data_IF_244400461017
#
_entry.id   IF_244400461017
#
_cell.length_a   1.000
_cell.length_b   1.000
_cell.length_c   1.000
_cell.angle_alpha   90.00
_cell.angle_beta   90.00
_cell.angle_gamma   90.00
#
_symmetry.space_group_name_H-M   'P 1'
#
loop_
_entity.id
_entity.type
_entity.pdbx_description
1 polymer ?
#
# COMPACT_ATOMS: atom_id res chain seq x y z
N UNK A 1 4.87 -27.23 -2.26
CA UNK A 1 4.28 -26.44 -1.03
C UNK A 1 3.14 -26.74 -0.09
N UNK A 2 2.19 -27.85 0.19
CA UNK A 2 1.83 -28.54 1.10
C UNK A 2 2.70 -28.30 2.44
N UNK A 3 3.83 -28.95 2.12
CA UNK A 3 4.61 -29.22 3.87
C UNK A 3 4.87 -27.63 4.42
N UNK A 4 5.37 -26.66 3.48
CA UNK A 4 5.64 -25.67 3.30
C UNK A 4 4.30 -24.46 4.39
N UNK A 5 2.86 -24.94 3.77
CA UNK A 5 1.93 -24.60 4.38
C UNK A 5 1.91 -25.11 6.02
N UNK A 6 2.11 -26.54 6.11
CA UNK A 6 2.10 -27.30 7.70
C UNK A 6 3.09 -26.45 8.72
N UNK A 7 4.20 -26.38 8.00
CA UNK A 7 5.21 -25.99 8.75
C UNK A 7 5.56 -24.39 9.24
N UNK A 8 4.99 -23.59 8.34
CA UNK A 8 4.47 -21.97 8.90
C UNK A 8 3.73 -22.15 9.80
N UNK A 9 2.29 -22.85 10.77
CA UNK A 9 1.30 -22.83 11.38
C UNK A 9 1.63 -22.35 12.22
N UNK A 10 3.00 -22.76 12.63
CA UNK A 10 3.62 -22.76 14.57
C UNK A 10 3.74 -21.61 15.64
N UNK A 11 4.50 -20.31 14.66
CA UNK A 11 4.54 -19.39 15.78
C UNK A 11 5.08 -17.99 14.99
N UNK A 12 5.31 -18.39 13.56
CA UNK A 12 5.08 -16.61 12.55
C UNK A 12 4.15 -17.00 11.50
N UNK A 13 2.99 -18.10 11.90
CA UNK A 13 2.15 -18.88 10.55
C UNK A 13 1.81 -17.62 9.32
N UNK A 14 1.21 -16.22 10.14
CA UNK A 14 0.50 -15.41 9.53
C UNK A 14 1.34 -14.81 8.05
N UNK A 15 2.73 -14.01 9.07
CA UNK A 15 3.83 -12.99 7.85
C UNK A 15 4.18 -14.25 6.69
N UNK A 16 4.29 -15.72 7.74
CA UNK A 16 4.72 -16.99 6.51
C UNK A 16 3.62 -17.02 5.37
N UNK A 17 2.36 -17.14 6.01
CA UNK A 17 1.61 -17.68 4.68
C UNK A 17 1.31 -16.24 3.92
N UNK A 18 1.20 -15.20 4.28
CA UNK A 18 1.45 -13.63 3.24
C UNK A 18 2.39 -13.84 2.61
N UNK A 19 3.82 -13.98 2.83
CA UNK A 19 4.61 -14.49 2.11
C UNK A 19 3.98 -15.43 0.89
N UNK A 20 4.04 -16.41 1.64
CA UNK A 20 3.40 -17.61 0.09
C UNK A 20 2.33 -17.03 -0.37
N UNK A 21 1.61 -15.94 -0.11
CA UNK A 21 0.44 -15.90 -0.73
C UNK A 21 0.90 -14.95 -1.75
N UNK A 22 1.63 -13.50 -1.48
CA UNK A 22 2.90 -12.64 -2.48
C UNK A 22 3.58 -13.06 -3.16
N UNK A 23 4.05 -14.49 -3.05
CA UNK A 23 4.33 -15.10 -4.41
C UNK A 23 3.62 -15.46 -5.24
N UNK A 24 2.70 -16.55 -4.78
CA UNK A 24 1.67 -16.68 -5.52
C UNK A 24 0.99 -15.58 -6.57
N UNK A 25 0.74 -14.54 -6.01
CA UNK A 25 0.07 -13.40 -6.75
C UNK A 25 0.78 -12.84 -7.87
N UNK A 26 2.40 -12.84 -7.82
CA UNK A 26 3.47 -12.41 -8.11
C UNK A 26 3.77 -13.67 -9.22
N UNK A 27 3.53 -14.65 -9.22
CA UNK A 27 3.81 -15.94 -10.29
C UNK A 27 2.45 -16.41 -11.11
N UNK A 28 1.03 -16.77 -10.05
CA UNK A 28 0.06 -17.51 -10.95
C UNK A 28 -1.33 -16.15 -10.17
N UNK A 29 -1.46 -14.97 -10.53
CA UNK A 29 -2.37 -14.36 -10.01
C UNK A 29 -3.82 -14.16 -10.16
N UNK A 30 -3.85 -15.46 -11.43
CA UNK A 30 -5.16 -15.70 -11.86
C UNK A 30 -5.55 -17.44 -10.86
N UNK A 31 -5.20 -17.68 -9.91
CA UNK A 31 -5.00 -18.36 -8.55
C UNK A 31 -6.52 -17.74 -7.67
N UNK A 32 -6.49 -16.56 -7.35
CA UNK A 32 -7.03 -15.51 -6.65
C UNK A 32 -8.71 -15.06 -7.32
N UNK A 33 -8.53 -15.34 -8.54
CA UNK A 33 -9.67 -15.00 -9.45
C UNK A 33 -11.07 -15.29 -8.88
N UNK A 34 -11.47 -16.56 -8.65
CA UNK A 34 -12.57 -16.66 -7.75
C UNK A 34 -12.90 -16.32 -6.33
N UNK A 35 -11.90 -15.72 -5.93
CA UNK A 35 -12.34 -15.62 -4.15
C UNK A 35 -11.54 -13.97 -4.10
N UNK A 36 -11.18 -13.24 -4.98
CA UNK A 36 -10.35 -12.02 -4.99
C UNK A 36 -10.63 -10.95 -4.19
N UNK A 37 -12.63 -11.02 -4.66
CA UNK A 37 -13.39 -9.59 -3.65
C UNK A 37 -13.26 -10.08 -2.03
N UNK A 38 -13.34 -11.52 -1.92
CA UNK A 38 -12.99 -11.79 -0.39
C UNK A 38 -11.76 -11.63 0.18
N UNK A 39 -10.70 -12.13 -0.59
CA UNK A 39 -9.46 -11.76 -0.16
C UNK A 39 -8.83 -10.63 -0.19
N UNK A 40 -9.17 -10.02 -0.95
CA UNK A 40 -8.50 -8.09 -0.85
C UNK A 40 -9.46 -7.56 0.01
N UNK A 41 -10.52 -7.90 0.51
CA UNK A 41 -11.27 -7.66 1.65
C UNK A 41 -10.34 -7.64 2.66
N UNK A 42 -10.41 -9.19 3.10
CA UNK A 42 -9.37 -9.70 4.59
C UNK A 42 -7.87 -8.98 4.57
N UNK A 43 -7.38 -8.65 3.44
CA UNK A 43 -6.41 -7.57 3.38
C UNK A 43 -6.37 -5.86 3.79
N UNK A 44 -7.35 -5.81 3.85
CA UNK A 44 -7.60 -4.43 3.95
C UNK A 44 -7.94 -4.36 5.68
N UNK A 45 -9.10 -5.16 6.12
CA UNK A 45 -9.10 -5.70 7.35
C UNK A 45 -7.90 -5.75 7.96
N UNK A 46 -7.17 -6.59 7.99
CA UNK A 46 -5.62 -6.84 8.26
C UNK A 46 -4.99 -5.69 8.99
N UNK A 47 -5.08 -4.93 7.31
CA UNK A 47 -4.12 -3.89 7.17
C UNK A 47 -4.56 -2.44 8.08
N UNK A 48 -6.22 -2.18 8.20
CA UNK A 48 -6.58 -1.46 9.53
C UNK A 48 -6.58 -1.74 10.74
N UNK A 49 -6.55 -2.86 10.69
CA UNK A 49 -6.97 -3.45 12.21
C UNK A 49 -5.39 -3.19 13.56
N UNK A 50 -5.73 -2.74 14.80
CA UNK A 50 -4.80 -1.86 15.43
C UNK A 50 -4.33 -3.02 15.98
N UNK A 51 -5.02 -4.06 16.34
CA UNK A 51 -3.70 -4.91 17.35
C UNK A 51 -3.20 -6.10 16.53
N UNK A 52 -3.41 -5.84 15.41
CA UNK A 52 -2.41 -6.80 14.34
C UNK A 52 -0.95 -5.65 14.18
N UNK A 53 0.42 -6.94 14.17
CA UNK A 53 1.42 -5.96 14.26
C UNK A 53 1.80 -5.69 12.54
N UNK A 54 2.33 -4.30 12.86
CA UNK A 54 2.85 -3.85 11.53
C UNK A 54 3.30 -4.34 10.30
N UNK A 55 4.53 -5.43 10.58
CA UNK A 55 4.83 -5.81 9.48
C UNK A 55 4.06 -6.92 8.82
N UNK A 56 3.02 -7.42 9.76
CA UNK A 56 1.97 -7.93 9.00
C UNK A 56 1.03 -7.16 8.19
N UNK A 57 0.38 -6.18 9.07
CA UNK A 57 -0.35 -5.18 8.03
C UNK A 57 0.71 -4.97 6.82
N UNK A 58 1.58 -4.06 6.57
CA UNK A 58 2.58 -3.85 5.24
C UNK A 58 2.80 -5.38 4.39
N UNK A 59 2.76 -6.42 4.99
CA UNK A 59 2.45 -7.81 4.33
C UNK A 59 1.32 -8.09 3.62
N UNK A 60 -0.16 -7.58 4.35
CA UNK A 60 -0.74 -7.26 3.59
C UNK A 60 -1.07 -6.49 2.75
N UNK A 61 -0.84 -5.13 2.72
CA UNK A 61 -0.71 -4.20 1.69
C UNK A 61 -0.30 -4.53 0.62
N UNK A 62 1.20 -5.02 0.92
CA UNK A 62 1.99 -5.83 -0.44
C UNK A 62 1.03 -6.73 -1.17
N UNK A 63 0.56 -7.29 -0.41
CA UNK A 63 -0.28 -8.72 -1.51
C UNK A 63 -0.99 -7.74 -2.10
N UNK A 64 -2.15 -6.95 -1.72
CA UNK A 64 -2.92 -6.07 -2.68
C UNK A 64 -2.33 -5.10 -3.57
N UNK A 65 -1.12 -4.82 -3.49
CA UNK A 65 -0.08 -3.93 -4.81
C UNK A 65 0.42 -4.89 -5.40
N UNK A 66 1.00 -6.09 -4.67
CA UNK A 66 1.12 -7.32 -6.38
C UNK A 66 0.18 -7.65 -7.19
N UNK A 67 -1.19 -7.72 -6.49
CA UNK A 67 -2.22 -8.01 -7.30
C UNK A 67 -2.12 -7.12 -8.09
N UNK A 68 -2.37 -5.83 -8.19
CA UNK A 68 -2.25 -4.42 -9.03
C UNK A 68 -1.30 -4.54 -9.82
N UNK A 69 -0.18 -4.55 -9.52
CA UNK A 69 1.04 -4.92 -10.58
C UNK A 69 0.84 -5.96 -11.53
N UNK A 70 0.06 -7.20 -10.90
CA UNK A 70 -0.14 -8.32 -11.81
C UNK A 70 -1.40 -7.68 -13.32
N UNK A 71 -1.73 -6.44 -12.99
CA UNK A 71 -2.72 -5.96 -14.26
C UNK A 71 -2.20 -6.71 -15.91
N UNK A 72 -1.37 -6.96 -16.02
CA UNK A 72 -0.94 -7.11 -17.09
C UNK A 72 -1.25 -8.53 -17.37
N UNK A 73 -0.69 -9.49 -16.47
CA UNK A 73 -1.24 -10.81 -16.77
C UNK A 73 -2.43 -11.61 -16.54
N UNK A 74 -3.53 -10.38 -15.58
CA UNK A 74 -4.67 -11.19 -15.67
C UNK A 74 -5.76 -10.00 -15.59
N UNK A 75 -6.04 -9.79 -16.81
CA UNK A 75 -6.60 -8.04 -16.99
C UNK A 75 -8.11 -8.35 -16.51
N UNK A 76 -8.75 -9.54 -17.11
CA UNK A 76 -10.28 -10.14 -16.36
C UNK A 76 -10.08 -9.74 -15.09
N UNK A 77 -9.27 -9.91 -14.29
CA UNK A 77 -9.00 -9.71 -12.65
C UNK A 77 -9.58 -8.33 -12.37
N UNK A 78 -8.36 -7.34 -12.93
CA UNK A 78 -8.60 -6.15 -12.84
C UNK A 78 -9.87 -5.19 -12.79
N UNK A 79 -10.94 -5.73 -13.62
CA UNK A 79 -11.95 -4.99 -13.40
C UNK A 79 -12.55 -5.03 -12.31
N UNK A 80 -12.33 -6.51 -11.22
CA UNK A 80 -12.94 -6.71 -10.29
C UNK A 80 -11.82 -5.73 -9.10
N UNK A 81 -10.64 -5.70 -9.58
CA UNK A 81 -9.54 -5.27 -8.27
C UNK A 81 -10.12 -3.63 -8.44
N UNK A 82 -10.22 -2.98 -9.60
CA UNK A 82 -10.39 -1.37 -9.81
C UNK A 82 -11.52 -0.80 -8.85
N UNK A 83 -12.72 -1.49 -8.42
CA UNK A 83 -13.33 -1.58 -7.19
C UNK A 83 -12.99 -1.13 -5.81
N UNK A 84 -11.66 -1.46 -5.93
CA UNK A 84 -10.77 -1.17 -4.31
C UNK A 84 -9.51 -0.67 -4.78
N UNK A 85 -9.78 0.13 -5.56
CA UNK A 85 -7.65 1.05 -6.03
C UNK A 85 -8.23 2.66 -5.21
N UNK A 86 -9.59 2.87 -4.94
CA UNK A 86 -9.71 3.96 -3.97
C UNK A 86 -9.85 3.65 -2.76
N UNK A 87 -10.02 2.58 -1.82
CA UNK A 87 -9.56 1.97 -1.02
C UNK A 87 -8.05 2.03 -1.04
N UNK A 88 -6.91 0.71 -1.71
CA UNK A 88 -5.63 0.75 -1.62
C UNK A 88 -5.37 2.22 -1.45
N UNK A 89 -5.98 3.26 -2.31
CA UNK A 89 -4.64 4.56 -2.28
C UNK A 89 -5.25 4.72 -1.13
N UNK A 90 -6.63 5.02 -0.33
CA UNK A 90 -6.97 5.72 1.02
C UNK A 90 -5.78 4.75 2.28
N UNK A 91 -5.82 3.87 1.61
CA UNK A 91 -4.80 2.84 3.00
C UNK A 91 -3.57 3.58 2.81
N UNK A 92 -2.67 3.48 1.32
CA UNK A 92 -1.63 3.76 1.17
C UNK A 92 -0.97 5.31 1.94
N UNK A 93 -2.48 5.98 1.06
CA UNK A 93 -1.81 7.37 2.19
C UNK A 93 -2.58 7.77 3.46
N UNK A 94 -2.78 6.65 4.71
CA UNK A 94 -2.57 6.31 5.91
C UNK A 94 -1.39 6.03 6.64
N UNK A 95 -1.03 5.22 5.28
CA UNK A 95 0.55 5.18 6.06
C UNK A 95 1.74 6.45 5.76
N UNK A 96 1.49 7.20 4.69
CA UNK A 96 2.04 8.92 4.66
C UNK A 96 1.77 9.20 6.07
N UNK A 97 0.52 9.23 6.36
CA UNK A 97 0.37 9.83 7.72
C UNK A 97 1.49 9.91 8.94
N UNK A 98 2.33 8.71 9.22
CA UNK A 98 2.66 8.31 9.94
C UNK A 98 4.12 8.67 10.18
N UNK A 99 4.23 9.75 9.99
CA UNK A 99 5.41 10.75 9.75
C UNK A 99 5.17 11.81 11.10
N UNK A 100 6.94 11.47 12.12
CA UNK A 100 6.69 12.31 13.01
C UNK A 100 6.97 14.20 12.99
N UNK A 101 7.06 15.25 13.77
CA UNK A 101 7.36 16.05 13.18
C UNK A 101 9.12 16.44 14.49
N UNK A 102 10.31 16.09 13.70
CA UNK A 102 11.39 16.01 13.96
C UNK A 102 12.01 17.29 14.45
N UNK A 103 12.13 18.11 14.87
CA UNK A 103 12.84 19.08 14.83
C UNK A 103 14.40 19.25 14.14
N UNK A 104 15.06 18.26 14.23
CA UNK A 104 16.29 18.01 13.44
C UNK A 104 16.34 18.46 12.23
N UNK A 105 14.76 17.70 11.27
CA UNK A 105 14.51 18.00 10.31
C UNK A 105 14.67 19.65 9.97
N UNK A 106 14.41 20.49 10.54
CA UNK A 106 14.29 22.14 10.43
C UNK A 106 15.86 22.87 10.11
N UNK A 107 16.67 21.84 10.27
CA UNK A 107 18.12 22.32 9.75
C UNK A 107 18.56 21.83 8.39
N UNK A 108 19.12 22.78 7.87
CA UNK A 108 19.34 22.26 6.52
C UNK A 108 20.71 22.06 6.46
N UNK A 109 20.22 20.70 7.14
CA UNK A 109 21.96 19.64 7.21
C UNK A 109 21.79 18.50 5.86
N UNK A 110 21.83 17.76 5.01
CA UNK A 110 21.66 16.85 4.48
C UNK A 110 21.81 15.62 5.25
N UNK A 111 22.42 15.72 6.18
CA UNK A 111 22.13 14.45 7.46
C UNK A 111 21.20 14.11 7.97
N UNK A 112 20.04 15.15 7.68
CA UNK A 112 18.91 14.77 8.56
C UNK A 112 17.35 15.13 7.55
N UNK A 113 17.18 15.07 6.12
CA UNK A 113 16.71 15.30 5.39
C UNK A 113 15.99 14.29 5.37
N UNK A 114 15.84 12.88 6.41
CA UNK A 114 14.65 12.05 6.31
C UNK A 114 14.17 11.69 7.90
N UNK A 115 14.76 12.65 8.93
CA UNK A 115 14.51 13.11 10.25
C UNK A 115 12.58 13.33 10.28
N UNK A 116 12.10 11.99 10.93
CA UNK A 116 10.77 12.27 11.21
C UNK A 116 10.14 10.57 10.49
N UNK A 117 10.84 10.24 9.19
CA UNK A 117 9.94 9.36 8.60
C UNK A 117 10.34 7.89 9.21
N UNK A 118 9.16 7.55 9.55
CA UNK A 118 8.83 6.40 10.15
C UNK A 118 9.09 4.79 9.09
N UNK A 119 9.16 3.63 9.81
CA UNK A 119 9.20 2.34 9.11
C UNK A 119 7.69 1.83 8.10
N UNK A 120 6.73 3.29 8.43
CA UNK A 120 5.18 2.58 7.73
C UNK A 120 5.19 4.17 7.04
N UNK A 121 5.85 5.05 7.04
CA UNK A 121 5.70 6.24 6.22
C UNK A 121 6.61 6.17 5.20
N UNK A 122 8.28 5.56 5.25
CA UNK A 122 8.91 4.60 4.01
C UNK A 122 8.09 3.81 3.08
N UNK A 123 7.76 2.79 3.69
CA UNK A 123 6.91 1.60 3.32
C UNK A 123 5.85 2.42 2.43
N UNK A 124 5.17 3.36 3.13
CA UNK A 124 4.11 3.71 2.16
C UNK A 124 4.39 4.88 1.33
N UNK A 125 5.05 5.59 0.80
CA UNK A 125 5.85 6.28 -0.64
C UNK A 125 6.22 4.97 -1.29
N UNK A 126 6.95 3.69 -1.06
CA UNK A 126 7.27 2.69 -1.92
C UNK A 126 6.23 1.92 -2.84
N UNK A 127 5.43 2.01 -1.66
CA UNK A 127 3.83 1.64 -2.16
C UNK A 127 3.09 2.32 -3.05
N UNK A 128 3.32 4.22 -2.92
CA UNK A 128 2.71 5.10 -3.76
C UNK A 128 3.33 4.73 -5.23
N UNK A 129 4.14 5.17 -4.98
CA UNK A 129 4.86 4.69 -6.16
C UNK A 129 4.91 3.94 -7.09
N UNK A 130 4.61 2.44 -6.60
CA UNK A 130 4.61 1.30 -7.28
C UNK A 130 3.10 1.35 -7.83
N UNK A 131 2.35 1.72 -6.90
CA UNK A 131 1.02 1.46 -7.14
C UNK A 131 0.53 2.77 -8.21
N UNK A 132 1.04 4.07 -8.49
CA UNK A 132 1.12 4.98 -9.39
C UNK A 132 1.41 4.74 -10.84
N UNK A 133 2.67 3.51 -11.14
CA UNK A 133 2.54 2.88 -12.29
C UNK A 133 2.22 2.09 -12.50
N UNK A 134 1.71 1.15 -11.47
CA UNK A 134 0.80 0.44 -12.10
C UNK A 134 -0.80 0.52 -12.35
N UNK A 135 -0.87 1.26 -12.10
CA UNK A 135 -2.50 1.84 -12.40
C UNK A 135 -2.03 2.72 -13.79
N UNK A 136 -1.59 3.91 -14.02
CA UNK A 136 -0.80 4.49 -14.67
C UNK A 136 -2.07 5.91 -14.74
N UNK A 137 -0.89 7.17 -15.33
CA UNK A 137 -1.43 8.67 -14.78
C UNK A 137 -2.72 9.01 -14.90
N UNK A 138 -3.77 8.58 -16.06
CA UNK A 138 -5.20 8.87 -15.68
C UNK A 138 -5.76 8.07 -15.03
N UNK A 139 -5.69 6.97 -14.30
CA UNK A 139 -6.36 6.48 -13.64
C UNK A 139 -6.22 6.67 -11.79
N UNK A 140 -4.82 7.15 -11.63
CA UNK A 140 -4.25 7.23 -10.65
C UNK A 140 -4.47 8.96 -10.18
N UNK A 141 -4.71 10.13 -11.34
CA UNK A 141 -4.68 11.07 -11.24
C UNK A 141 -6.25 11.59 -10.78
N UNK A 142 -7.57 10.76 -11.72
CA UNK A 142 -8.85 10.60 -11.10
C UNK A 142 -8.77 10.12 -9.81
N UNK A 143 -8.48 9.32 -9.02
CA UNK A 143 -8.25 8.69 -7.67
C UNK A 143 -7.75 10.17 -6.46
N UNK A 144 -6.63 10.39 -6.99
CA UNK A 144 -6.25 11.61 -6.19
C UNK A 144 -6.87 12.82 -6.07
N UNK A 145 -7.84 13.52 -7.45
CA UNK A 145 -8.62 14.03 -7.22
C UNK A 145 -9.21 14.14 -6.47
N UNK A 146 -10.11 13.16 -5.98
CA UNK A 146 -11.23 12.77 -5.39
C UNK A 146 -11.07 12.43 -3.82
N UNK A 147 -9.79 11.64 -3.60
CA UNK A 147 -9.59 11.42 -2.18
C UNK A 147 -8.81 13.02 -1.98
N UNK A 148 -7.84 13.62 -2.18
CA UNK A 148 -6.97 14.79 -1.78
C UNK A 148 -7.54 15.95 -1.39
N UNK A 149 -8.67 16.52 -2.02
CA UNK A 149 -9.47 17.26 -1.62
C UNK A 149 -9.76 17.48 0.30
N UNK A 150 -10.09 16.45 0.46
CA UNK A 150 -10.25 16.72 2.41
C UNK A 150 -9.19 16.57 2.96
N UNK A 151 -7.87 15.84 2.63
CA UNK A 151 -6.77 15.83 2.50
C UNK A 151 -5.97 17.09 2.43
N UNK A 152 -6.26 18.07 1.56
CA UNK A 152 -5.36 19.02 1.64
C UNK A 152 -6.35 20.47 2.17
N UNK A 153 -7.47 20.60 2.80
CA UNK A 153 -8.19 21.33 3.94
C UNK A 153 -8.23 21.06 5.20
N UNK A 154 -7.39 19.87 5.53
CA UNK A 154 -7.17 19.57 7.00
C UNK A 154 -6.31 20.42 7.87
N UNK A 155 -6.77 20.57 8.89
CA UNK A 155 -5.90 21.21 9.94
C UNK A 155 -4.68 20.54 10.28
N UNK A 156 -4.68 18.95 10.14
CA UNK A 156 -3.48 18.11 10.81
C UNK A 156 -2.77 18.33 9.25
N UNK A 157 -1.12 18.76 9.58
CA UNK A 157 0.07 19.30 9.03
C UNK A 157 0.19 17.91 8.02
N UNK A 158 0.17 17.06 8.68
CA UNK A 158 0.47 15.08 7.97
C UNK A 158 -0.37 14.69 6.84
N UNK A 159 -1.49 15.26 7.61
CA UNK A 159 -2.50 15.39 5.77
C UNK A 159 -2.26 15.87 4.76
N UNK A 160 -1.86 17.18 5.42
CA UNK A 160 -1.11 18.17 3.92
C UNK A 160 -0.40 17.70 3.01
N UNK A 161 0.96 17.24 3.97
CA UNK A 161 2.61 16.54 3.49
C UNK A 161 1.83 15.43 2.70
N UNK A 162 1.29 14.69 3.43
CA UNK A 162 0.84 13.37 2.67
C UNK A 162 0.24 13.49 1.18
N UNK A 163 -0.50 14.73 0.87
CA UNK A 163 -0.77 15.12 -0.38
C UNK A 163 0.00 16.03 -1.32
N UNK A 164 0.94 16.68 -0.96
CA UNK A 164 2.37 16.89 -1.56
C UNK A 164 3.34 16.07 -2.06
N UNK A 165 3.09 14.95 -1.67
CA UNK A 165 3.99 13.97 -1.39
C UNK A 165 3.55 13.02 -2.60
N UNK A 166 1.59 12.55 -2.38
CA UNK A 166 1.46 12.21 -3.17
C UNK A 166 1.15 12.99 -4.60
N UNK A 167 0.73 13.96 -4.42
CA UNK A 167 0.94 15.01 -6.03
C UNK A 167 2.89 14.43 -6.94
N UNK A 168 4.10 14.68 -5.83
CA UNK A 168 5.35 14.24 -6.21
C UNK A 168 5.40 13.29 -6.93
N UNK A 169 4.79 11.58 -6.66
CA UNK A 169 4.83 10.72 -6.60
C UNK A 169 4.23 9.88 -7.90
N UNK A 170 3.13 10.73 -8.32
CA UNK A 170 1.79 10.58 -9.15
C UNK A 170 2.82 11.18 -10.17
N UNK A 171 3.66 12.38 -10.00
CA UNK A 171 3.71 12.91 -11.04
C UNK A 171 5.43 12.67 -12.02
N UNK A 172 6.10 11.70 -11.11
CA UNK A 172 7.09 10.55 -11.51
C UNK A 172 6.64 9.84 -11.94
N UNK A 173 5.72 9.13 -11.59
CA UNK A 173 4.98 7.83 -11.97
C UNK A 173 4.17 7.80 -13.26
N UNK A 174 4.13 8.89 -13.43
CA UNK A 174 2.89 9.21 -15.12
C UNK A 174 4.02 9.33 -16.02
#
# INVERSE_FOLDING_TARGET
MLRALTDAVRNDAVQNMLNLFIELAKKEPRFFRRQLVDVVSDMFEIAEDKSVKEKTKHLAVEFVLTLVEAKKKAPGMMKKLLFFTNTCFAMILKLLLDIEDEPSWYSTDSEHEYAGETENYTFGEECLERFSAALGGKTIASIAMELLEAYFDSAEWEKRHAVLRAFYQIAEGS
#
